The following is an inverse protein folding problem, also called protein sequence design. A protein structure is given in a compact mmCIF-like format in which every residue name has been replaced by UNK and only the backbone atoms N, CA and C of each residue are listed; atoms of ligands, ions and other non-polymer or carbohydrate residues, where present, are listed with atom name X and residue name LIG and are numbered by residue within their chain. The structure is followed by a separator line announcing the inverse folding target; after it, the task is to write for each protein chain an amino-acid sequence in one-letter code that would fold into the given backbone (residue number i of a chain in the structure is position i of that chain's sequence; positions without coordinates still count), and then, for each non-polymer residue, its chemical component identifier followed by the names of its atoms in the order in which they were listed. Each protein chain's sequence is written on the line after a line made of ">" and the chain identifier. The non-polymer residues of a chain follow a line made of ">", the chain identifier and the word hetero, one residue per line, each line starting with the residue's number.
data_IF_289240390574
#
_entry.id   IF_289240390574
#
_cell.length_a   1.000
_cell.length_b   1.000
_cell.length_c   1.000
_cell.angle_alpha   90.00
_cell.angle_beta   90.00
_cell.angle_gamma   90.00
#
_symmetry.space_group_name_H-M   'P 1'
#
loop_
_entity.id
_entity.type
_entity.pdbx_description
1 polymer ?
#
# COMPACT_ATOMS: atom_id res chain seq x y z
N UNK A 1 -40.12 20.61 36.14
CA UNK A 1 -38.11 20.06 35.79
C UNK A 1 -38.14 18.56 35.09
N UNK A 2 -38.54 18.50 34.11
CA UNK A 2 -38.55 17.63 32.91
C UNK A 2 -37.76 17.46 31.57
N UNK A 3 -36.87 18.66 31.73
CA UNK A 3 -35.91 18.61 30.29
C UNK A 3 -34.31 18.23 30.36
N UNK A 4 -34.09 17.82 31.60
CA UNK A 4 -32.62 17.06 31.73
C UNK A 4 -32.76 15.46 32.08
N UNK A 5 -32.80 14.62 31.34
CA UNK A 5 -32.82 13.51 31.03
C UNK A 5 -32.70 13.84 29.58
N UNK A 6 -33.27 13.84 28.77
CA UNK A 6 -33.22 13.86 26.92
C UNK A 6 -31.80 14.31 26.64
N UNK A 7 -31.52 15.49 27.19
CA UNK A 7 -30.03 16.00 26.56
C UNK A 7 -28.98 15.12 27.20
N UNK A 8 -29.38 14.17 28.23
CA UNK A 8 -27.89 13.50 29.04
C UNK A 8 -27.74 12.03 28.18
N UNK A 9 -29.21 11.69 27.55
CA UNK A 9 -29.07 10.31 26.39
C UNK A 9 -28.70 10.44 25.64
N UNK A 10 -28.95 12.01 24.19
CA UNK A 10 -27.96 12.33 23.52
C UNK A 10 -26.84 12.42 23.76
N UNK A 11 -26.11 13.02 24.75
CA UNK A 11 -24.69 13.36 24.91
C UNK A 11 -23.68 12.12 25.10
N UNK A 12 -24.56 11.10 25.67
CA UNK A 12 -24.02 9.55 26.02
C UNK A 12 -23.78 8.61 25.21
N UNK A 13 -24.98 8.79 24.02
CA UNK A 13 -25.02 7.87 22.55
C UNK A 13 -23.68 8.92 21.70
N UNK A 14 -24.09 10.44 21.49
CA UNK A 14 -23.22 10.72 20.90
C UNK A 14 -21.57 10.34 21.03
N UNK A 15 -21.48 10.20 22.65
CA UNK A 15 -19.91 9.70 22.96
C UNK A 15 -19.72 8.51 22.86
N UNK A 16 -20.70 7.49 22.46
CA UNK A 16 -20.35 5.96 22.24
C UNK A 16 -20.05 5.92 20.96
N UNK A 17 -21.11 6.34 19.74
CA UNK A 17 -20.64 7.15 18.71
C UNK A 17 -19.39 7.20 18.26
N UNK A 18 -18.83 8.21 18.91
CA UNK A 18 -17.11 8.92 18.93
C UNK A 18 -16.09 7.70 18.94
N UNK A 19 -16.50 7.05 20.36
CA UNK A 19 -15.83 5.76 20.82
C UNK A 19 -15.32 4.85 19.60
N UNK A 20 -16.95 4.57 19.20
CA UNK A 20 -16.81 3.35 18.63
C UNK A 20 -15.97 3.51 17.28
N UNK A 21 -16.38 4.55 16.48
CA UNK A 21 -15.19 5.30 15.24
C UNK A 21 -13.93 5.67 15.76
N UNK A 22 -13.56 6.05 16.79
CA UNK A 22 -12.68 5.79 16.83
C UNK A 22 -11.49 4.71 17.23
N UNK A 23 -12.44 3.66 18.02
CA UNK A 23 -11.82 2.09 17.78
C UNK A 23 -11.72 1.68 16.61
N UNK A 24 -12.95 1.79 15.43
CA UNK A 24 -12.37 1.83 14.54
C UNK A 24 -11.52 2.04 12.92
N UNK A 25 -11.21 3.09 13.56
CA UNK A 25 -9.96 3.96 13.22
C UNK A 25 -8.56 3.24 13.76
N UNK A 26 -8.65 2.93 15.12
CA UNK A 26 -7.62 2.25 15.52
C UNK A 26 -7.49 0.91 15.01
N UNK A 27 -8.68 0.24 14.36
CA UNK A 27 -8.38 -0.88 14.27
C UNK A 27 -8.17 -1.31 12.89
N UNK A 28 -8.76 -0.36 11.93
CA UNK A 28 -7.81 -0.01 10.76
C UNK A 28 -6.25 0.80 11.25
N UNK A 29 -5.66 0.62 11.41
CA UNK A 29 -4.30 1.49 11.40
C UNK A 29 -3.99 1.65 10.30
N UNK A 30 -4.23 3.10 9.43
CA UNK A 30 -3.83 3.41 8.32
C UNK A 30 -2.57 3.41 8.46
N UNK A 31 -1.67 2.84 8.01
CA UNK A 31 -0.11 3.33 7.67
C UNK A 31 -0.17 3.96 6.81
N UNK A 32 0.99 4.75 6.90
CA UNK A 32 1.16 6.20 6.55
C UNK A 32 2.05 5.23 4.57
N UNK A 33 1.86 6.24 3.48
CA UNK A 33 2.54 5.64 2.32
C UNK A 33 4.17 7.56 3.12
N UNK A 34 4.55 6.56 3.06
CA UNK A 34 6.08 7.44 3.25
C UNK A 34 7.11 6.81 1.90
N UNK A 35 7.31 8.36 1.35
CA UNK A 35 8.49 7.49 -0.09
C UNK A 35 9.42 8.53 0.13
N UNK A 36 10.64 8.06 1.02
CA UNK A 36 11.92 8.88 1.24
C UNK A 36 11.97 10.06 -0.09
N UNK A 37 13.20 10.86 0.30
CA UNK A 37 13.17 12.63 -0.85
C UNK A 37 14.05 11.36 -1.90
N UNK A 38 14.89 10.76 -1.60
CA UNK A 38 15.89 10.62 -2.73
C UNK A 38 14.89 9.70 -3.63
N UNK A 39 14.48 8.66 -3.34
CA UNK A 39 13.44 7.89 -4.03
C UNK A 39 12.56 8.84 -4.65
N UNK A 40 11.74 9.93 -4.21
CA UNK A 40 11.00 11.10 -4.89
C UNK A 40 11.47 11.68 -6.21
N UNK A 41 13.16 11.92 -5.72
CA UNK A 41 13.69 12.67 -6.97
C UNK A 41 14.09 11.70 -8.00
N UNK A 42 14.72 10.14 -8.37
CA UNK A 42 14.82 9.37 -8.54
C UNK A 42 13.98 8.89 -9.49
N UNK A 43 12.45 8.59 -9.15
CA UNK A 43 11.39 7.97 -10.08
C UNK A 43 10.68 9.14 -10.36
N UNK A 44 11.18 10.90 -10.34
CA UNK A 44 10.56 11.51 -10.42
C UNK A 44 9.16 11.80 -9.90
N UNK A 45 8.33 11.88 -9.35
CA UNK A 45 7.65 11.57 -8.47
C UNK A 45 6.93 12.68 -8.57
N UNK A 46 5.26 12.37 -8.62
CA UNK A 46 3.90 13.15 -8.81
C UNK A 46 4.56 14.90 -9.13
N UNK A 47 5.90 15.03 -10.22
CA UNK A 47 6.10 16.15 -10.92
C UNK A 47 5.30 16.47 -12.36
N UNK A 48 5.67 17.27 -12.92
CA UNK A 48 4.96 17.43 -14.03
C UNK A 48 6.00 16.53 -15.25
N UNK A 49 4.95 15.60 -16.11
CA UNK A 49 5.86 14.54 -17.14
C UNK A 49 6.45 13.65 -16.37
N UNK A 50 6.41 13.76 -14.76
CA UNK A 50 7.29 12.60 -14.12
C UNK A 50 6.64 11.31 -14.09
N UNK A 51 7.62 9.96 -14.37
CA UNK A 51 7.33 8.49 -14.09
C UNK A 51 6.19 7.93 -13.48
N UNK A 52 6.34 8.69 -12.22
CA UNK A 52 4.85 7.97 -11.19
C UNK A 52 4.51 9.28 -10.42
N UNK A 53 3.49 8.62 -9.88
CA UNK A 53 2.76 9.87 -8.88
C UNK A 53 1.46 9.33 -9.01
N UNK A 54 0.47 10.09 -7.72
CA UNK A 54 -0.85 9.58 -7.05
C UNK A 54 -1.55 9.32 -8.21
N UNK A 55 -1.78 9.68 -8.97
CA UNK A 55 -2.77 8.86 -9.92
C UNK A 55 -3.05 8.19 -10.81
N UNK A 56 -1.21 7.32 -10.21
CA UNK A 56 -1.14 5.86 -10.55
C UNK A 56 -0.83 5.35 -9.75
N UNK A 57 -2.01 4.56 -8.71
CA UNK A 57 -1.13 3.85 -8.09
C UNK A 57 -2.60 3.00 -7.13
N UNK A 58 -2.83 2.12 -6.52
CA UNK A 58 -3.76 1.23 -5.82
C UNK A 58 -2.65 1.27 -4.05
N UNK A 59 -3.86 0.91 -3.27
CA UNK A 59 -2.97 0.57 -1.80
C UNK A 59 -3.82 -0.49 -1.01
N UNK A 60 -3.46 -1.32 -0.06
CA UNK A 60 -3.95 -1.95 0.69
C UNK A 60 -3.78 -1.86 2.17
N UNK A 61 -4.10 -2.26 3.46
CA UNK A 61 -3.81 -2.02 4.81
C UNK A 61 -2.28 -2.09 4.65
N UNK A 62 -1.54 -3.05 4.25
CA UNK A 62 -0.27 -2.93 4.58
C UNK A 62 0.69 -2.31 3.20
N UNK A 63 0.45 -2.35 2.29
CA UNK A 63 1.19 -2.19 1.20
C UNK A 63 0.57 -0.89 0.09
N UNK A 64 1.23 -0.29 -0.35
CA UNK A 64 1.02 0.22 -1.95
C UNK A 64 1.59 -0.10 -3.25
N UNK A 65 1.05 0.08 -3.99
CA UNK A 65 1.69 -0.35 -5.56
C UNK A 65 1.60 1.12 -6.42
N UNK A 66 2.50 1.53 -6.65
CA UNK A 66 2.84 2.63 -7.97
C UNK A 66 3.28 2.12 -9.38
N UNK A 67 2.82 2.74 -10.32
CA UNK A 67 3.28 2.67 -11.89
C UNK A 67 3.39 3.36 -12.08
N UNK A 68 3.72 3.63 -13.66
CA UNK A 68 4.74 4.31 -14.29
C UNK A 68 2.87 4.50 -14.90
N UNK A 69 2.97 6.15 -15.51
CA UNK A 69 2.38 6.92 -16.01
C UNK A 69 2.07 6.06 -17.32
N UNK A 70 2.92 5.12 -18.19
CA UNK A 70 2.98 5.14 -19.30
C UNK A 70 2.14 3.74 -19.44
N UNK A 71 1.85 3.22 -17.99
CA UNK A 71 0.67 1.88 -18.30
C UNK A 71 -0.99 2.42 -18.65
N UNK A 72 -0.69 3.85 -18.62
CA UNK A 72 -2.22 4.47 -18.36
C UNK A 72 -2.59 3.91 -16.74
N UNK A 73 -3.58 5.14 -16.70
CA UNK A 73 -4.56 4.58 -15.16
C UNK A 73 -4.82 3.37 -14.78
N UNK A 74 -5.70 3.02 -16.17
CA UNK A 74 -6.22 1.60 -15.58
C UNK A 74 -5.58 0.19 -16.64
N UNK A 75 -4.10 -0.13 -16.16
CA UNK A 75 -2.96 -0.95 -16.24
C UNK A 75 -3.83 -2.42 -16.76
N UNK A 76 -4.74 -2.63 -16.20
CA UNK A 76 -5.90 -4.43 -17.14
C UNK A 76 -6.08 -4.26 -17.93
N UNK A 77 -6.71 -3.37 -18.50
CA UNK A 77 -6.87 -3.04 -19.78
C UNK A 77 -6.06 -2.58 -20.97
N UNK A 78 -4.91 -2.07 -20.53
CA UNK A 78 -3.64 -1.47 -21.44
C UNK A 78 -3.43 -2.21 -22.78
N UNK A 79 -3.75 -1.63 -23.83
CA UNK A 79 -3.24 -2.38 -25.29
C UNK A 79 -2.56 -3.40 -25.52
N UNK A 80 -1.20 -2.97 -24.89
CA UNK A 80 -0.36 -3.99 -25.20
C UNK A 80 -0.06 -5.23 -23.83
N UNK A 81 -0.31 -6.71 -24.33
CA UNK A 81 -1.02 -7.44 -23.21
C UNK A 81 0.06 -7.75 -22.31
N UNK A 82 1.58 -7.67 -22.69
CA UNK A 82 2.48 -7.45 -22.63
C UNK A 82 2.78 -6.58 -21.12
N UNK A 83 2.14 -5.52 -20.86
CA UNK A 83 2.24 -4.68 -20.06
C UNK A 83 1.05 -4.80 -18.88
N UNK A 84 0.13 -6.00 -19.10
CA UNK A 84 -1.09 -5.83 -18.49
C UNK A 84 -1.05 -6.29 -17.39
N UNK A 85 -1.34 -6.13 -15.98
CA UNK A 85 -1.18 -6.40 -14.80
C UNK A 85 -2.61 -5.94 -13.89
N UNK A 86 -2.59 -6.76 -12.81
CA UNK A 86 -3.83 -6.97 -12.19
C UNK A 86 -3.26 -5.67 -10.52
N UNK A 87 -3.24 -4.76 -10.06
CA UNK A 87 -2.97 -3.76 -8.80
C UNK A 87 -3.12 -4.48 -7.53
N UNK A 88 -4.83 -4.99 -7.76
CA UNK A 88 -6.00 -5.34 -6.83
C UNK A 88 -5.50 -6.66 -6.40
N UNK A 89 -4.74 -7.85 -7.52
CA UNK A 89 -4.55 -9.03 -7.35
C UNK A 89 -2.94 -8.98 -6.28
N UNK A 90 -2.17 -8.16 -7.37
CA UNK A 90 -1.02 -7.70 -6.87
C UNK A 90 -1.09 -7.51 -5.14
N UNK A 91 -1.52 -6.56 -4.57
CA UNK A 91 -1.55 -5.99 -3.43
C UNK A 91 -2.65 -7.54 -2.62
N UNK A 92 -3.57 -7.64 -2.84
CA UNK A 92 -4.57 -9.31 -2.26
C UNK A 92 -3.20 -10.45 -1.90
N UNK A 93 -2.27 -10.59 -3.21
CA UNK A 93 -1.07 -11.44 -2.99
C UNK A 93 -0.14 -11.14 -1.52
N UNK A 94 0.19 -9.91 -1.74
CA UNK A 94 1.16 -9.29 -1.05
C UNK A 94 1.01 -9.20 0.40
N UNK A 95 -0.37 -8.73 0.66
CA UNK A 95 -1.17 -9.27 1.65
C UNK A 95 -1.17 -10.37 2.79
N UNK A 96 -1.24 -11.18 1.60
CA UNK A 96 -1.22 -12.99 2.32
C UNK A 96 0.29 -13.05 2.67
N UNK A 97 0.91 -13.15 1.99
CA UNK A 97 2.57 -12.71 1.98
C UNK A 97 2.84 -12.09 3.44
N UNK A 98 2.67 -10.73 3.65
CA UNK A 98 2.23 -9.79 4.57
C UNK A 98 1.76 -10.29 6.52
N UNK A 99 0.76 -10.97 5.56
CA UNK A 99 0.34 -11.70 7.20
C UNK A 99 1.05 -13.08 7.33
N UNK A 100 1.60 -13.81 6.68
CA UNK A 100 2.48 -14.76 6.96
C UNK A 100 3.27 -14.35 7.47
N UNK A 101 4.40 -13.83 7.37
CA UNK A 101 5.61 -13.25 7.09
C UNK A 101 5.75 -12.73 8.79
N UNK A 102 4.30 -12.00 9.16
CA UNK A 102 4.37 -11.10 10.53
C UNK A 102 3.29 -11.75 11.60
N UNK A 103 2.52 -12.13 10.80
CA UNK A 103 1.52 -12.91 12.08
C UNK A 103 1.82 -14.53 12.34
N UNK A 104 2.09 -14.98 11.27
CA UNK A 104 2.81 -16.31 11.34
C UNK A 104 4.32 -16.74 11.84
N UNK A 105 4.95 -16.31 11.13
CA UNK A 105 6.81 -16.79 11.28
C UNK A 105 7.09 -15.65 11.98
N UNK A 106 6.52 -13.98 12.31
CA UNK A 106 7.16 -13.56 13.35
C UNK A 106 8.27 -13.32 13.27
N UNK A 107 8.24 -12.72 12.02
CA UNK A 107 10.26 -11.72 11.24
C UNK A 107 9.89 -9.99 11.90
N UNK A 108 8.39 -9.61 11.80
CA UNK A 108 8.36 -8.45 12.49
C UNK A 108 7.94 -8.46 14.01
N UNK A 109 8.44 -7.65 14.66
CA UNK A 109 8.02 -7.28 16.01
C UNK A 109 6.55 -6.37 16.00
N UNK A 110 5.94 -6.72 15.96
CA UNK A 110 4.68 -5.60 16.01
C UNK A 110 4.79 -4.62 17.20
N UNK A 111 4.33 -3.11 17.10
CA UNK A 111 4.61 -2.76 17.74
C UNK A 111 6.08 -1.59 18.02
N UNK A 112 7.04 -1.85 17.20
CA UNK A 112 8.26 -1.82 17.47
C UNK A 112 9.05 -1.87 15.99
N UNK A 113 8.45 -2.01 15.08
CA UNK A 113 9.01 -2.10 13.81
C UNK A 113 8.44 -0.61 12.65
N UNK A 114 9.06 -0.09 12.05
CA UNK A 114 8.36 0.99 10.67
C UNK A 114 7.59 0.55 10.48
N UNK A 115 7.41 -1.52 9.99
CA UNK A 115 6.60 -1.47 8.81
C UNK A 115 5.02 -1.44 10.05
N UNK A 116 4.95 -1.14 11.11
CA UNK A 116 3.25 -1.09 11.84
C UNK A 116 3.34 0.35 11.35
N UNK A 117 3.53 1.26 11.10
CA UNK A 117 3.62 2.73 10.75
C UNK A 117 3.42 3.09 9.49
N UNK A 118 4.18 2.26 8.52
CA UNK A 118 4.62 2.58 6.98
C UNK A 118 4.26 1.63 6.16
N UNK A 119 3.28 1.60 4.78
CA UNK A 119 3.48 1.11 3.93
C UNK A 119 4.21 0.49 3.35
N UNK A 120 4.64 -0.73 2.77
CA UNK A 120 5.65 -1.60 1.95
C UNK A 120 4.88 -0.73 0.48
N UNK A 121 6.21 -0.59 0.12
CA UNK A 121 6.21 0.21 -1.27
C UNK A 121 6.35 -0.83 -2.92
N UNK A 122 5.60 -1.29 -3.77
CA UNK A 122 5.93 -2.04 -4.74
C UNK A 122 6.05 -0.78 -6.10
N UNK A 123 6.99 -0.88 -6.85
CA UNK A 123 6.98 0.10 -7.74
C UNK A 123 6.91 -1.21 -9.01
N UNK A 124 6.03 -0.65 -10.11
CA UNK A 124 6.02 -1.02 -11.46
C UNK A 124 6.99 -0.16 -12.56
N UNK A 125 7.34 -0.63 -13.04
CA UNK A 125 8.58 -0.29 -14.21
C UNK A 125 7.62 -0.64 -15.75
N UNK A 126 7.78 0.27 -16.60
CA UNK A 126 7.43 -0.05 -17.96
C UNK A 126 8.85 -0.33 -18.84
N UNK A 127 9.70 -1.05 -18.64
CA UNK A 127 11.13 -1.33 -19.56
C UNK A 127 11.69 -2.50 -19.60
N UNK A 128 12.53 -3.21 -20.14
CA UNK A 128 12.31 -4.62 -20.40
C UNK A 128 13.60 -5.38 -19.44
N UNK A 129 13.74 -4.58 -18.55
CA UNK A 129 14.61 -5.26 -17.60
C UNK A 129 13.97 -6.10 -16.78
N UNK A 130 14.75 -6.76 -16.92
CA UNK A 130 14.68 -8.85 -16.93
C UNK A 130 14.46 -9.08 -14.84
N UNK A 131 15.61 -7.89 -14.70
CA UNK A 131 15.67 -8.00 -12.82
C UNK A 131 15.01 -7.59 -12.14
N UNK A 132 14.51 -7.73 -10.97
CA UNK A 132 13.41 -7.50 -9.63
C UNK A 132 14.91 -7.44 -8.44
N UNK A 133 14.28 -6.19 -7.83
CA UNK A 133 14.99 -6.27 -6.68
C UNK A 133 14.16 -6.00 -5.48
N UNK A 134 14.60 -6.57 -4.72
CA UNK A 134 13.36 -6.03 -3.01
C UNK A 134 14.75 -5.32 -2.24
N UNK A 135 14.31 -4.67 -1.13
CA UNK A 135 15.07 -4.13 -0.26
C UNK A 135 14.53 -3.15 0.92
N UNK A 136 15.04 -2.40 1.30
CA UNK A 136 14.95 -1.28 2.41
C UNK A 136 15.32 -0.08 2.27
N UNK A 137 14.23 1.28 2.10
CA UNK A 137 15.35 2.49 1.88
C UNK A 137 14.58 3.35 3.20
N UNK A 138 15.25 3.81 4.21
CA UNK A 138 15.07 4.78 5.15
C UNK A 138 14.00 3.78 5.95
N UNK A 139 14.04 2.75 5.70
CA UNK A 139 13.34 1.78 6.63
C UNK A 139 12.05 1.30 6.16
N UNK A 140 11.53 1.56 5.08
CA UNK A 140 10.44 1.39 4.32
C UNK A 140 10.74 0.23 3.34
N UNK A 141 10.51 -0.98 3.53
CA UNK A 141 10.47 -1.92 2.53
C UNK A 141 9.73 -1.98 1.03
N UNK A 142 10.66 -1.77 0.03
CA UNK A 142 10.05 -1.77 -1.30
C UNK A 142 10.63 -2.40 -2.19
N UNK A 143 9.96 -3.24 -3.19
CA UNK A 143 10.14 -3.83 -4.25
C UNK A 143 10.32 -3.45 -5.86
N UNK A 144 10.86 -3.58 -7.03
CA UNK A 144 10.76 -2.97 -7.96
C UNK A 144 10.61 -4.11 -9.32
N UNK A 145 9.53 -3.80 -9.54
CA UNK A 145 8.77 -5.09 -10.41
C UNK A 145 8.83 -4.60 -11.96
N UNK A 146 8.22 -5.67 -12.48
CA UNK A 146 7.95 -5.70 -14.05
C UNK A 146 7.03 -6.32 -14.28
N UNK A 147 5.69 -6.20 -15.56
CA UNK A 147 4.83 -7.15 -15.70
C UNK A 147 5.23 -8.35 -16.17
N UNK A 148 6.03 -8.26 -16.80
CA UNK A 148 6.66 -9.94 -17.62
C UNK A 148 7.26 -10.47 -15.99
N UNK A 149 7.20 -9.92 -14.82
CA UNK A 149 7.92 -11.08 -14.12
C UNK A 149 6.53 -11.64 -13.11
N UNK A 150 5.80 -10.91 -12.67
CA UNK A 150 4.28 -11.21 -12.07
C UNK A 150 3.58 -12.24 -13.24
N UNK A 151 3.23 -11.84 -14.34
CA UNK A 151 3.20 -12.91 -15.49
C UNK A 151 3.17 -13.92 -15.38
N UNK A 152 4.81 -14.41 -15.52
CA UNK A 152 5.60 -15.15 -15.66
C UNK A 152 5.80 -16.23 -14.39
N UNK A 153 6.07 -15.64 -13.39
CA UNK A 153 5.70 -16.34 -11.71
C UNK A 153 5.11 -15.47 -10.65
N UNK A 154 4.15 -16.06 -11.04
CA UNK A 154 3.23 -15.00 -9.55
C UNK A 154 3.33 -15.35 -8.68
N UNK A 155 3.98 -14.27 -8.04
CA UNK A 155 3.98 -13.16 -6.56
C UNK A 155 5.16 -14.00 -6.08
N UNK A 156 6.16 -15.29 -6.66
CA UNK A 156 7.62 -15.46 -5.61
C UNK A 156 8.68 -14.75 -5.50
N UNK A 157 8.22 -13.77 -6.51
CA UNK A 157 9.39 -12.42 -6.32
C UNK A 157 8.98 -11.24 -4.87
N UNK A 158 7.22 -11.32 -4.69
CA UNK A 158 6.21 -10.18 -4.01
C UNK A 158 6.77 -10.99 -2.56
N UNK A 159 6.98 -12.89 -2.39
CA UNK A 159 7.48 -13.47 -1.20
C UNK A 159 8.61 -13.34 -0.63
N UNK A 160 9.78 -13.55 -1.72
CA UNK A 160 10.85 -13.17 -1.23
C UNK A 160 11.80 -11.77 -0.53
#
# INVERSE_FOLDING_TARGET
>A
MCCSKRNFIYLFCGLMLALNIQMLQAKLGNKIIFIPEDDLKKHGFDVPDGRFGYDCMAESDNLVIFWERSFGKEPAVNMDESKRFYPNEILSEGERYYRYFVDKLKFVQKGKSYTDKYKMIIWMYDDNEKTVYGGAHDNVGMTWFRPCRINGYPYCTLAH
#
